data_IF_947573583384
#
_entry.id   IF_947573583384
#
_cell.length_a   1.000
_cell.length_b   1.000
_cell.length_c   1.000
_cell.angle_alpha   90.00
_cell.angle_beta   90.00
_cell.angle_gamma   90.00
#
_symmetry.space_group_name_H-M   'P 1'
#
loop_
_entity.id
_entity.type
_entity.pdbx_description
1 polymer ?
#
# COMPACT_ATOMS: atom_id res chain seq x y z
N UNK A 1 -7.99 21.92 -3.95
CA UNK A 1 -8.27 20.28 -3.81
C UNK A 1 -9.63 20.09 -4.26
N UNK A 2 -10.54 20.73 -4.07
CA UNK A 2 -12.00 20.20 -4.84
C UNK A 2 -12.32 20.07 -6.45
N UNK A 3 -11.56 20.98 -6.82
CA UNK A 3 -11.31 21.09 -8.55
C UNK A 3 -10.65 20.29 -8.86
N UNK A 4 -9.53 19.20 -8.36
CA UNK A 4 -8.70 18.45 -9.10
C UNK A 4 -8.27 17.25 -8.52
N UNK A 5 -8.99 16.83 -7.43
CA UNK A 5 -9.13 15.54 -6.92
C UNK A 5 -7.54 15.12 -6.22
N UNK A 6 -7.33 13.80 -6.05
CA UNK A 6 -5.86 13.32 -6.00
C UNK A 6 -5.15 12.98 -6.75
N UNK A 7 -5.80 12.44 -7.86
CA UNK A 7 -4.57 11.56 -9.12
C UNK A 7 -4.16 13.20 -9.57
N UNK A 8 -4.87 14.25 -9.70
CA UNK A 8 -4.77 15.38 -10.55
C UNK A 8 -3.94 16.29 -9.70
N UNK A 9 -3.88 16.51 -8.13
CA UNK A 9 -2.49 16.89 -7.65
C UNK A 9 -1.54 16.22 -7.63
N UNK A 10 -1.27 15.27 -7.80
CA UNK A 10 -0.20 13.91 -8.02
C UNK A 10 0.30 14.71 -9.29
N UNK A 11 -0.39 14.57 -10.39
CA UNK A 11 -0.19 14.77 -11.70
C UNK A 11 0.54 16.56 -11.42
N UNK A 12 -0.19 17.58 -10.27
CA UNK A 12 0.53 18.68 -10.87
C UNK A 12 2.33 18.53 -10.13
N UNK A 13 2.13 17.77 -8.86
CA UNK A 13 3.29 17.75 -8.05
C UNK A 13 4.34 17.02 -8.75
N UNK A 14 4.12 16.34 -9.26
CA UNK A 14 5.09 15.03 -10.20
C UNK A 14 5.72 15.73 -10.97
N UNK A 15 5.21 16.52 -11.90
CA UNK A 15 5.86 17.61 -12.68
C UNK A 15 7.06 18.16 -12.63
N UNK A 16 8.07 17.64 -13.32
CA UNK A 16 9.51 18.62 -13.09
C UNK A 16 10.41 17.45 -11.78
N UNK A 17 9.85 16.61 -11.20
CA UNK A 17 10.61 15.38 -10.70
C UNK A 17 11.41 14.79 -11.39
N UNK A 18 12.83 14.85 -11.73
CA UNK A 18 13.41 13.99 -11.94
C UNK A 18 14.22 12.97 -11.18
N UNK A 19 14.10 11.57 -11.75
CA UNK A 19 14.80 10.73 -11.54
C UNK A 19 16.23 9.91 -12.13
N UNK A 20 16.91 9.59 -11.67
CA UNK A 20 18.08 8.74 -12.41
C UNK A 20 17.91 7.50 -12.47
N UNK A 21 18.95 6.89 -13.48
CA UNK A 21 18.85 5.21 -14.09
C UNK A 21 18.67 4.01 -12.83
N UNK A 22 19.06 5.18 -12.04
CA UNK A 22 18.51 3.88 -10.26
C UNK A 22 16.64 3.43 -9.99
N UNK A 23 15.93 4.37 -10.81
CA UNK A 23 14.56 4.59 -10.47
C UNK A 23 13.98 4.13 -11.88
N UNK A 24 13.66 2.81 -11.81
CA UNK A 24 13.25 2.00 -12.83
C UNK A 24 11.50 2.27 -12.94
N UNK A 25 10.82 2.48 -12.44
CA UNK A 25 9.27 3.31 -12.43
C UNK A 25 8.88 4.02 -10.87
N UNK A 26 8.72 4.91 -11.30
CA UNK A 26 8.62 6.26 -10.70
C UNK A 26 7.04 6.65 -10.23
N UNK A 27 6.88 7.42 -9.79
CA UNK A 27 5.54 7.99 -9.58
C UNK A 27 4.19 7.33 -10.39
N UNK A 28 3.14 6.41 -10.21
CA UNK A 28 2.21 6.21 -10.97
C UNK A 28 2.02 4.70 -10.56
N UNK A 29 2.71 3.85 -10.01
CA UNK A 29 2.38 2.63 -9.73
C UNK A 29 1.83 2.32 -8.48
N UNK A 30 1.60 1.26 -7.55
CA UNK A 30 1.29 1.00 -6.36
C UNK A 30 2.71 1.02 -5.43
N UNK A 31 3.86 0.90 -6.57
CA UNK A 31 5.03 0.97 -5.24
C UNK A 31 6.16 1.30 -6.37
N UNK A 32 7.10 2.46 -6.21
CA UNK A 32 7.84 2.87 -6.54
C UNK A 32 9.19 1.92 -6.81
N UNK A 33 9.85 1.35 -8.37
CA UNK A 33 10.72 0.22 -8.28
C UNK A 33 11.85 1.06 -8.63
N UNK A 34 12.91 0.59 -8.27
CA UNK A 34 14.19 0.72 -7.98
C UNK A 34 15.19 -0.47 -8.45
N UNK A 35 16.21 -0.26 -9.20
CA UNK A 35 17.23 -0.86 -9.40
C UNK A 35 17.74 -1.82 -7.91
N UNK A 36 18.65 -2.96 -7.73
CA UNK A 36 18.61 -3.31 -6.87
C UNK A 36 20.37 -4.22 -7.23
N UNK A 37 20.24 -5.48 -7.53
CA UNK A 37 20.69 -6.37 -7.88
C UNK A 37 20.72 -7.33 -9.53
N UNK A 38 21.34 -7.76 -9.86
CA UNK A 38 21.49 -8.53 -11.27
C UNK A 38 19.83 -9.05 -11.42
N UNK A 39 19.48 -9.89 -10.72
CA UNK A 39 18.14 -10.51 -10.39
C UNK A 39 16.61 -10.07 -9.57
N UNK A 40 16.75 -9.01 -8.78
CA UNK A 40 15.45 -8.17 -8.31
C UNK A 40 15.81 -6.56 -8.07
N UNK A 41 14.60 -6.50 -8.14
CA UNK A 41 14.24 -4.63 -7.51
C UNK A 41 13.60 -4.55 -6.39
N UNK A 42 13.94 -3.60 -5.73
CA UNK A 42 13.45 -2.91 -4.79
C UNK A 42 12.11 -2.20 -5.10
N UNK A 43 10.88 -2.92 -4.17
CA UNK A 43 9.91 -2.40 -4.05
C UNK A 43 9.82 -0.98 -3.35
N UNK A 44 9.41 0.34 -3.15
CA UNK A 44 9.02 1.15 -2.06
C UNK A 44 8.01 1.87 -2.09
N UNK A 45 7.28 1.82 -1.18
CA UNK A 45 5.94 2.65 -1.00
C UNK A 45 5.58 3.69 0.41
N UNK A 46 5.10 4.11 0.40
CA UNK A 46 4.92 4.89 1.69
C UNK A 46 2.85 5.46 1.81
N UNK A 47 2.14 4.75 2.76
CA UNK A 47 1.01 4.67 2.90
C UNK A 47 0.70 5.38 4.41
N UNK A 48 -0.34 6.41 4.26
CA UNK A 48 -0.74 7.06 5.65
C UNK A 48 -2.05 6.89 5.56
N UNK A 49 -1.95 6.78 7.15
CA UNK A 49 -4.12 6.83 7.54
C UNK A 49 -4.35 7.44 8.58
N UNK A 50 -5.35 8.33 8.88
CA UNK A 50 -5.40 9.33 9.65
C UNK A 50 -6.67 9.60 10.31
N UNK A 51 -6.99 9.72 11.31
CA UNK A 51 -7.96 9.48 12.24
C UNK A 51 -9.34 10.53 11.47
N UNK A 52 -10.49 10.20 11.74
CA UNK A 52 -11.72 10.86 10.91
C UNK A 52 -11.45 10.42 9.42
N UNK A 53 -10.63 9.78 8.74
CA UNK A 53 -10.35 9.59 7.46
C UNK A 53 -10.62 8.27 7.54
N UNK A 54 -9.54 7.19 7.69
CA UNK A 54 -9.14 6.28 7.17
C UNK A 54 -9.73 5.41 8.23
N UNK A 55 -10.25 5.86 9.71
CA UNK A 55 -10.81 5.05 10.66
C UNK A 55 -11.64 6.22 11.83
N UNK A 56 -11.77 5.57 13.11
CA UNK A 56 -12.33 6.72 13.99
C UNK A 56 -11.70 6.25 15.12
N UNK A 57 -11.54 7.27 16.03
CA UNK A 57 -11.50 7.38 17.67
C UNK A 57 -12.43 7.91 18.14
N UNK A 58 -13.17 7.70 19.40
CA UNK A 58 -12.89 6.29 18.87
C UNK A 58 -14.31 5.99 18.62
N UNK A 59 -14.21 4.05 17.90
CA UNK A 59 -15.07 3.73 17.19
C UNK A 59 -14.55 2.61 16.60
N UNK A 60 -13.01 2.41 16.49
CA UNK A 60 -12.49 1.35 15.83
C UNK A 60 -11.65 0.86 16.52
N UNK A 61 -11.08 -0.45 17.04
CA UNK A 61 -9.95 -1.09 17.86
C UNK A 61 -8.83 -0.59 17.65
N UNK A 62 -8.06 0.19 18.36
CA UNK A 62 -6.69 0.72 18.52
C UNK A 62 -5.80 -0.58 17.72
N UNK A 63 -6.07 -2.05 17.93
CA UNK A 63 -5.24 -2.27 17.53
C UNK A 63 -5.45 -2.96 15.80
N UNK A 64 -6.35 -3.18 15.70
CA UNK A 64 -6.90 -3.03 14.36
C UNK A 64 -6.77 -1.30 13.56
N UNK A 65 -6.67 -0.84 13.77
CA UNK A 65 -5.60 0.56 13.12
C UNK A 65 -4.52 0.52 12.56
N UNK A 66 -3.75 0.32 14.27
CA UNK A 66 -1.98 -0.36 13.46
C UNK A 66 -1.72 -2.12 13.19
N UNK A 67 -2.76 -2.76 12.67
CA UNK A 67 -2.70 -3.64 11.64
C UNK A 67 -3.33 -3.37 10.49
N UNK A 68 -4.32 -2.19 9.85
CA UNK A 68 -4.53 -1.45 8.62
C UNK A 68 -3.07 -0.99 8.19
N UNK A 69 -2.91 0.08 9.32
CA UNK A 69 -1.25 0.88 8.86
C UNK A 69 -0.34 0.23 8.08
N UNK A 70 0.09 -0.95 8.59
CA UNK A 70 1.16 -2.00 8.24
C UNK A 70 0.18 -2.74 6.55
N UNK A 71 -1.01 -2.94 6.75
CA UNK A 71 -1.72 -3.64 5.67
C UNK A 71 -1.68 -3.21 4.56
N UNK A 72 -1.64 -1.56 4.88
CA UNK A 72 -1.91 -1.14 3.50
C UNK A 72 -0.37 -0.79 2.72
N UNK A 73 0.59 -0.70 3.16
CA UNK A 73 1.55 -0.82 2.47
C UNK A 73 2.55 -2.59 2.15
N UNK A 74 1.82 -3.31 2.90
CA UNK A 74 2.05 -4.65 2.61
C UNK A 74 1.35 -5.19 0.96
N UNK A 75 0.28 -4.00 1.24
CA UNK A 75 -0.82 -4.98 -0.16
C UNK A 75 -0.23 -4.07 -1.77
N UNK A 76 0.13 -2.55 -1.22
CA UNK A 76 1.16 -2.36 -2.29
C UNK A 76 1.92 -3.00 -3.04
N UNK A 77 3.32 -3.51 -2.36
CA UNK A 77 4.07 -4.30 -2.20
C UNK A 77 3.42 -5.69 -2.65
N UNK A 78 2.32 -5.92 -2.16
CA UNK A 78 2.02 -7.57 -3.02
C UNK A 78 1.44 -7.33 -4.21
N UNK A 79 0.86 -5.98 -4.76
CA UNK A 79 -0.03 -5.82 -5.66
C UNK A 79 1.46 -5.94 -7.02
N UNK A 80 2.46 -5.72 -7.08
CA UNK A 80 3.59 -5.34 -7.76
C UNK A 80 4.04 -6.81 -7.84
N UNK A 81 3.94 -8.01 -7.60
CA UNK A 81 4.58 -9.08 -7.37
C UNK A 81 5.43 -9.59 -6.26
N UNK A 82 5.79 -8.52 -5.39
CA UNK A 82 6.86 -8.52 -4.54
C UNK A 82 6.54 -8.77 -3.10
N UNK A 83 7.49 -9.18 -1.83
CA UNK A 83 7.50 -9.88 -1.06
C UNK A 83 7.44 -8.31 0.02
N UNK A 84 7.46 -7.91 1.17
CA UNK A 84 7.55 -6.76 1.83
C UNK A 84 8.83 -7.16 3.02
N UNK A 85 9.95 -6.75 3.33
CA UNK A 85 10.52 -6.94 4.22
C UNK A 85 11.23 -5.96 5.57
N UNK A 86 11.44 -4.87 5.12
CA UNK A 86 11.38 -3.51 5.99
C UNK A 86 10.45 -2.45 6.06
N UNK A 87 9.86 -2.09 6.91
CA UNK A 87 9.13 -0.61 7.33
C UNK A 87 10.07 -0.08 8.47
N UNK A 88 9.85 1.41 7.95
CA UNK A 88 9.72 2.18 9.02
C UNK A 88 8.15 3.10 9.63
N UNK A 89 8.00 3.28 10.74
CA UNK A 89 6.54 3.84 11.19
C UNK A 89 6.68 5.19 11.85
N UNK A 90 6.31 5.97 11.35
CA UNK A 90 5.94 7.87 11.52
C UNK A 90 4.30 7.67 12.08
N UNK A 91 4.71 8.36 13.79
CA UNK A 91 3.01 8.76 14.14
C UNK A 91 2.92 9.95 14.64
N UNK A 92 2.10 10.78 13.93
CA UNK A 92 1.57 11.68 14.71
C UNK A 92 0.62 11.62 16.01
N UNK A 93 0.99 11.79 17.02
CA UNK A 93 -0.05 11.83 18.27
C UNK A 93 -0.48 13.36 18.94
N UNK A 94 -1.69 12.84 19.01
CA UNK A 94 -2.76 13.45 19.88
C UNK A 94 -2.32 13.85 21.26
N UNK A 95 -1.94 14.77 21.92
CA UNK A 95 -1.24 15.15 23.17
C UNK A 95 -2.26 14.37 24.60
N UNK A 96 -3.54 14.41 23.43
CA UNK A 96 -4.80 13.75 25.30
C UNK A 96 -4.77 12.59 25.18
N UNK A 97 -3.84 11.33 23.52
CA UNK A 97 -4.25 10.30 23.75
C UNK A 97 -3.69 9.31 24.85
N UNK A 98 -4.28 8.58 25.09
CA UNK A 98 -3.77 7.24 26.36
C UNK A 98 -2.79 6.47 25.82
N UNK A 99 -1.66 6.57 26.81
CA UNK A 99 -0.61 5.51 26.27
C UNK A 99 -1.02 4.01 26.19
N UNK A 100 -2.20 3.63 26.82
CA UNK A 100 -2.61 2.33 26.76
C UNK A 100 -3.12 2.51 25.28
N UNK A 101 -3.78 3.17 24.32
CA UNK A 101 -4.85 3.66 23.08
C UNK A 101 -2.86 3.28 22.30
N UNK A 102 -2.14 4.02 22.38
CA UNK A 102 -0.61 3.78 21.62
C UNK A 102 -0.22 2.04 21.56
N UNK A 103 -0.20 1.56 22.98
CA UNK A 103 0.39 0.69 23.22
C UNK A 103 -0.64 -0.56 22.62
N UNK A 104 -1.76 -0.60 22.21
CA UNK A 104 -2.73 -1.05 21.25
C UNK A 104 -2.27 -1.22 19.99
N UNK A 105 -2.43 -0.03 19.27
CA UNK A 105 -2.02 0.27 18.04
C UNK A 105 -0.56 -0.42 17.90
N UNK A 106 0.18 0.06 18.43
CA UNK A 106 1.65 -0.67 18.57
C UNK A 106 1.20 -2.21 18.24
N UNK A 107 0.75 -2.94 18.93
CA UNK A 107 0.44 -4.13 19.22
C UNK A 107 -0.36 -4.83 17.83
N UNK A 108 -0.93 -3.87 17.20
CA UNK A 108 -1.91 -4.32 15.85
C UNK A 108 -0.56 -4.41 14.79
N UNK A 109 0.81 -3.46 15.05
CA UNK A 109 1.70 -2.96 14.18
C UNK A 109 2.26 -3.92 13.77
N UNK A 110 3.01 -4.77 15.50
CA UNK A 110 3.99 -5.63 15.79
C UNK A 110 3.13 -7.45 14.84
N UNK A 111 1.98 -7.41 15.36
CA UNK A 111 0.88 -8.23 14.61
C UNK A 111 1.00 -8.61 13.28
N UNK A 112 0.82 -7.60 12.59
CA UNK A 112 1.02 -7.28 11.22
C UNK A 112 2.06 -7.50 10.17
N UNK A 113 3.26 -6.86 10.95
CA UNK A 113 4.86 -7.17 10.89
C UNK A 113 5.47 -8.99 11.12
N UNK A 114 4.96 -9.09 11.82
CA UNK A 114 5.28 -10.29 11.74
C UNK A 114 4.48 -11.83 11.14
N UNK A 115 3.17 -11.65 10.92
CA UNK A 115 2.96 -12.00 9.90
C UNK A 115 2.85 -12.56 8.90
N UNK A 116 3.23 -11.03 8.50
CA UNK A 116 3.85 -10.45 6.97
C UNK A 116 5.64 -10.52 7.00
N UNK A 117 6.63 -10.83 8.07
CA UNK A 117 7.28 -11.00 7.91
C UNK A 117 8.39 -9.76 7.68
N UNK A 118 7.75 -8.57 8.41
CA UNK A 118 8.01 -7.09 7.76
C UNK A 118 9.59 -6.72 9.23
N UNK A 119 10.45 -6.59 8.78
CA UNK A 119 11.46 -6.15 9.59
C UNK A 119 10.75 -4.40 10.02
N UNK A 120 10.76 -4.00 11.29
CA UNK A 120 10.32 -2.83 11.45
C UNK A 120 11.59 -2.23 12.51
N UNK A 121 12.17 -1.33 11.47
CA UNK A 121 13.88 -1.20 11.95
C UNK A 121 13.65 0.53 12.25
N UNK A 122 12.63 0.92 12.53
CA UNK A 122 13.01 2.48 12.79
C UNK A 122 11.41 3.26 12.87
N UNK A 123 11.88 4.38 12.76
CA UNK A 123 10.40 5.70 12.19
C UNK A 123 10.26 6.90 13.34
N UNK A 124 9.51 7.59 13.44
CA UNK A 124 9.83 8.77 13.85
C UNK A 124 8.54 9.15 15.02
N UNK A 125 8.32 10.04 16.03
CA UNK A 125 7.21 10.10 16.90
C UNK A 125 7.13 11.83 17.14
N UNK A 126 5.78 12.96 16.34
CA UNK A 126 5.50 13.89 16.75
C UNK A 126 4.55 14.01 16.99
N UNK A 127 3.69 15.10 17.64
CA UNK A 127 2.66 15.48 18.28
C UNK A 127 1.98 15.99 17.06
N UNK A 128 0.26 15.85 16.82
CA UNK A 128 -0.43 16.31 16.40
C UNK A 128 -2.20 16.36 16.54
N UNK A 129 -2.82 16.74 16.23
CA UNK A 129 -3.93 17.38 16.53
C UNK A 129 -4.84 15.79 16.27
N UNK A 130 -4.55 15.41 15.47
CA UNK A 130 -5.42 13.96 14.99
C UNK A 130 -4.16 12.77 14.91
N UNK A 131 -4.94 11.53 15.61
CA UNK A 131 -3.85 10.41 15.40
C UNK A 131 -2.89 10.33 13.57
N UNK A 132 -2.18 10.41 13.77
CA UNK A 132 -1.70 9.78 11.91
C UNK A 132 -0.53 8.96 12.03
N UNK A 133 -0.82 7.96 11.38
CA UNK A 133 -0.27 6.64 11.32
C UNK A 133 0.61 6.83 9.55
N UNK A 134 2.22 6.91 9.20
CA UNK A 134 2.98 6.35 8.07
C UNK A 134 3.46 5.15 8.17
N UNK A 135 3.31 4.83 7.19
CA UNK A 135 4.11 3.46 6.75
C UNK A 135 5.29 3.03 6.15
N UNK A 136 6.08 4.06 5.65
CA UNK A 136 7.06 3.73 4.35
C UNK A 136 7.74 2.29 4.70
N UNK A 137 7.84 1.50 3.68
CA UNK A 137 8.16 0.22 3.15
C UNK A 137 9.06 0.02 2.11
N UNK A 138 9.61 -1.04 2.08
CA UNK A 138 10.57 -2.00 1.09
C UNK A 138 9.90 -3.25 0.83
N UNK A 139 10.21 -3.51 -0.12
CA UNK A 139 9.61 -4.98 -0.66
C UNK A 139 10.90 -5.30 -1.42
N UNK A 140 10.52 -6.46 -2.01
CA UNK A 140 11.40 -7.06 -2.95
C UNK A 140 10.85 -7.92 -4.00
N UNK A 141 11.38 -7.59 -5.07
CA UNK A 141 10.52 -8.56 -6.65
C UNK A 141 11.37 -9.20 -7.39
N UNK A 142 11.65 -10.27 -7.75
CA UNK A 142 12.58 -10.57 -8.68
C UNK A 142 11.92 -9.98 -10.40
N UNK A 143 13.01 -9.70 -10.92
CA UNK A 143 12.63 -9.13 -12.47
C UNK A 143 11.21 -9.32 -13.19
N UNK A 144 11.55 -10.60 -13.41
CA UNK A 144 10.57 -11.13 -13.76
C UNK A 144 9.57 -11.54 -13.50
N UNK A 145 9.19 -11.04 -12.31
CA UNK A 145 7.76 -11.42 -12.10
C UNK A 145 7.28 -9.93 -11.28
N UNK A 146 7.90 -8.70 -11.72
CA UNK A 146 7.31 -7.77 -11.87
C UNK A 146 6.07 -7.11 -12.45
N UNK A 147 5.33 -7.36 -11.99
CA UNK A 147 3.88 -7.11 -12.35
C UNK A 147 3.55 -5.64 -12.10
N UNK A 148 2.74 -4.31 -13.07
CA UNK A 148 2.75 -3.01 -13.40
C UNK A 148 1.45 -2.93 -13.44
N UNK A 149 0.86 -1.93 -13.69
CA UNK A 149 -0.60 -0.96 -13.43
C UNK A 149 -0.35 -0.73 -15.27
N UNK A 150 0.87 -0.77 -15.72
CA UNK A 150 0.90 0.02 -17.16
C UNK A 150 0.89 -1.19 -18.36
N UNK A 151 0.57 -2.73 -18.43
CA UNK A 151 0.82 -3.92 -19.49
C UNK A 151 -0.08 -4.77 -20.10
N UNK A 152 -1.56 -4.08 -19.15
CA UNK A 152 -2.41 -4.38 -19.53
C UNK A 152 -2.66 -4.60 -21.53
N UNK A 153 -3.88 -5.70 -22.12
CA UNK A 153 -3.69 -5.55 -23.28
C UNK A 153 -5.25 -6.13 -23.37
N UNK A 154 -5.95 -5.28 -24.57
CA UNK A 154 -7.22 -5.72 -25.09
C UNK A 154 -7.68 -7.19 -25.37
N UNK A 155 -8.13 -8.11 -25.11
CA UNK A 155 -8.63 -9.32 -24.77
C UNK A 155 -8.32 -9.80 -23.47
N UNK A 156 -7.23 -9.05 -22.39
CA UNK A 156 -7.22 -9.24 -21.27
C UNK A 156 -8.46 -9.72 -20.32
N UNK A 157 -8.20 -11.07 -20.06
CA UNK A 157 -9.68 -11.24 -18.95
C UNK A 157 -9.11 -10.75 -16.89
N UNK A 158 -10.39 -9.95 -16.96
CA UNK A 158 -10.17 -9.41 -15.41
C UNK A 158 -10.35 -10.58 -14.19
N UNK A 159 -9.59 -10.44 -12.88
CA UNK A 159 -9.68 -11.34 -12.36
C UNK A 159 -9.30 -10.22 -11.14
N UNK A 160 -10.21 -11.21 -9.66
CA UNK A 160 -9.80 -10.11 -8.38
C UNK A 160 -9.79 -11.73 -7.23
N UNK A 161 -9.20 -11.26 -6.56
CA UNK A 161 -8.92 -12.03 -5.56
C UNK A 161 -9.98 -11.64 -4.09
N UNK A 162 -10.39 -12.52 -4.03
CA UNK A 162 -11.40 -12.56 -2.99
C UNK A 162 -12.79 -12.16 -3.45
N UNK A 163 -13.26 -11.60 -2.24
CA UNK A 163 -14.78 -11.04 -2.58
C UNK A 163 -14.71 -9.72 -2.23
N UNK A 164 -15.15 -8.71 -3.14
CA UNK A 164 -15.67 -7.20 -3.05
C UNK A 164 -16.91 -6.68 -2.48
N UNK A 165 -17.16 -5.41 -2.10
CA UNK A 165 -17.98 -4.86 -1.29
C UNK A 165 -18.36 -5.19 0.19
N UNK A 166 -19.34 -4.03 0.64
CA UNK A 166 -19.57 -3.92 2.06
C UNK A 166 -18.55 -3.88 3.13
N UNK A 167 -17.05 -3.35 2.72
CA UNK A 167 -15.62 -3.53 3.28
C UNK A 167 -16.13 -2.66 4.90
N UNK A 168 -16.57 -1.53 4.60
CA UNK A 168 -16.84 -0.36 5.71
C UNK A 168 -18.35 -1.11 6.53
N UNK A 169 -19.18 -1.36 5.83
CA UNK A 169 -20.19 -1.83 6.84
C UNK A 169 -19.89 -3.38 7.87
N UNK A 170 -19.18 -4.45 7.16
CA UNK A 170 -18.49 -5.31 7.94
C UNK A 170 -17.08 -4.82 8.71
N UNK A 171 -16.50 -4.04 8.65
CA UNK A 171 -15.53 -4.10 9.44
C UNK A 171 -13.95 -4.13 8.69
N UNK A 172 -14.32 -4.83 7.63
CA UNK A 172 -13.09 -5.51 6.77
C UNK A 172 -12.15 -4.52 6.43
N UNK A 173 -12.24 -3.17 6.23
CA UNK A 173 -11.33 -2.57 5.73
C UNK A 173 -10.45 -2.07 6.73
N UNK A 174 -10.84 -2.27 7.70
CA UNK A 174 -9.95 -2.23 9.51
C UNK A 174 -8.97 -3.86 9.61
N UNK A 175 -9.94 -4.43 9.08
CA UNK A 175 -9.17 -6.08 9.59
C UNK A 175 -8.99 -6.96 8.46
N UNK A 176 -8.96 -6.20 7.26
CA UNK A 176 -8.18 -7.30 5.64
C UNK A 176 -7.21 -7.56 5.91
N UNK A 177 -6.87 -8.82 5.14
CA UNK A 177 -5.61 -9.61 4.61
C UNK A 177 -5.20 -9.02 3.24
N UNK A 178 -3.47 -8.70 3.27
CA UNK A 178 -3.27 -8.38 1.89
C UNK A 178 -3.02 -9.67 1.68
N UNK A 179 -2.92 -9.31 -0.03
CA UNK A 179 -2.84 -10.56 -0.52
C UNK A 179 -1.55 -11.69 -1.42
N UNK A 180 -0.59 -11.46 -0.19
CA UNK A 180 0.80 -11.65 -0.39
C UNK A 180 0.84 -13.33 -1.17
N UNK A 181 0.22 -14.19 -0.79
CA UNK A 181 0.41 -15.72 -0.90
C UNK A 181 -0.66 -15.70 -2.44
N UNK A 182 -1.26 -14.71 -2.41
CA UNK A 182 -2.09 -15.15 -3.99
C UNK A 182 -1.27 -14.36 -4.68
N UNK A 183 -1.14 -13.11 -4.72
CA UNK A 183 0.16 -12.36 -5.77
C UNK A 183 1.40 -13.54 -6.03
N UNK A 184 1.95 -13.69 -4.87
CA UNK A 184 3.11 -14.69 -5.60
C UNK A 184 2.96 -16.18 -6.09
N UNK A 185 1.80 -16.69 -5.69
CA UNK A 185 1.08 -17.77 -6.49
C UNK A 185 0.54 -17.35 -8.02
N UNK A 186 0.40 -16.00 -8.19
CA UNK A 186 0.08 -15.44 -9.88
C UNK A 186 0.85 -15.30 -10.41
N UNK A 187 2.17 -14.68 -9.97
CA UNK A 187 3.20 -14.23 -10.84
C UNK A 187 4.11 -15.59 -10.78
N UNK A 188 4.33 -16.58 -9.99
CA UNK A 188 4.92 -17.73 -10.23
C UNK A 188 5.17 -18.93 -11.12
N UNK A 189 3.18 -19.12 -11.32
CA UNK A 189 2.36 -19.56 -12.14
C UNK A 189 2.14 -19.41 -13.40
N UNK A 190 1.48 -18.03 -13.58
CA UNK A 190 0.77 -17.38 -14.70
C UNK A 190 2.14 -16.36 -15.19
N UNK A 191 1.21 -16.03 -16.87
CA UNK A 191 1.63 -14.83 -16.94
C UNK A 191 0.83 -13.83 -16.66
N UNK A 192 0.83 -12.79 -15.92
CA UNK A 192 0.59 -11.63 -15.41
C UNK A 192 1.00 -10.32 -16.19
N UNK A 193 0.03 -9.89 -17.04
CA UNK A 193 0.05 -8.69 -17.83
C UNK A 193 0.71 -7.34 -16.79
N UNK A 194 -1.19 -7.36 -16.15
CA UNK A 194 -0.85 -6.09 -15.35
C UNK A 194 -1.81 -6.22 -14.14
N UNK A 195 -1.10 -5.84 -12.70
CA UNK A 195 -2.01 -5.83 -11.35
C UNK A 195 -1.64 -5.07 -10.52
N UNK A 196 -2.97 -4.65 -9.91
CA UNK A 196 -2.69 -3.57 -8.86
C UNK A 196 -3.36 -4.48 -7.83
N UNK A 197 -3.44 -3.92 -6.28
CA UNK A 197 -4.63 -3.57 -5.26
C UNK A 197 -6.04 -3.25 -5.34
N UNK A 198 -6.83 -3.45 -4.66
CA UNK A 198 -8.51 -3.00 -4.49
C UNK A 198 -8.17 -1.64 -3.14
N UNK A 199 -8.07 -0.91 -3.51
CA UNK A 199 -8.14 0.50 -2.23
C UNK A 199 -9.10 1.27 -2.54
N UNK A 200 -9.82 2.03 -3.32
CA UNK A 200 -10.98 2.71 -3.79
C UNK A 200 -12.24 2.21 -4.07
N UNK A 201 -12.12 0.73 -4.26
CA UNK A 201 -12.77 0.18 -5.38
C UNK A 201 -12.47 -0.46 -6.91
N UNK A 202 -13.63 -1.32 -6.71
CA UNK A 202 -13.17 -2.11 -8.67
C UNK A 202 -12.55 -1.14 -9.84
N UNK A 203 -14.23 -0.35 -9.62
CA UNK A 203 -14.10 0.57 -10.99
C UNK A 203 -13.23 1.82 -10.96
N UNK A 204 -12.90 2.07 -9.87
CA UNK A 204 -11.70 3.67 -9.67
C UNK A 204 -10.56 2.18 -10.26
N UNK A 205 -10.07 1.62 -9.47
CA UNK A 205 -8.70 0.75 -9.11
C UNK A 205 -8.38 0.32 -10.81
N UNK A 206 -9.47 -0.57 -11.17
CA UNK A 206 -9.73 -0.48 -12.95
C UNK A 206 -9.14 -0.19 -14.04
N UNK A 207 -9.81 1.29 -13.67
CA UNK A 207 -9.29 2.77 -14.45
C UNK A 207 -8.07 2.96 -14.79
N UNK A 208 -7.19 2.98 -13.61
CA UNK A 208 -5.59 3.26 -13.41
C UNK A 208 -5.02 2.74 -14.04
N UNK A 209 -5.33 0.97 -14.11
CA UNK A 209 -4.94 -0.23 -15.03
C UNK A 209 -5.19 0.16 -16.55
N UNK A 210 -6.77 0.53 -16.83
CA UNK A 210 -6.29 1.13 -18.56
C UNK A 210 -5.94 2.07 -18.84
N UNK A 211 -6.06 3.61 -18.12
CA UNK A 211 -5.26 4.64 -18.56
C UNK A 211 -3.81 4.26 -18.39
N UNK A 212 -3.20 3.65 -17.42
CA UNK A 212 -1.84 3.58 -17.28
C UNK A 212 -1.39 2.09 -18.70
N UNK A 213 -1.83 1.57 -19.24
CA UNK A 213 -1.57 0.48 -19.85
C UNK A 213 -2.20 1.06 -21.21
N UNK A 214 -3.42 2.49 -21.60
CA UNK A 214 -3.74 2.87 -23.01
C UNK A 214 -4.65 1.80 -23.65
N UNK A 215 -5.30 1.10 -22.33
CA UNK A 215 -6.03 0.01 -23.15
C UNK A 215 -7.55 0.29 -23.20
#
# INVERSE_FOLDING_TARGET
>A
MKEVGEFGLIDIISKGIKTDKSVIVGIGDDAAVLEFDKKQYLLMTADMIVEDVDFRLPGSEPEQIGWKAVCCSVSDIAAMGGVPVWAVVSVGLPKKLALETVSKIYSGIKKAAQEFNVNLVGGDTSSADKLVIDVAMIGKVEKKKLALRSNAKLGDAVFVTGTLGGAVASGKHLNFTPRVKESQALVNNFKINAMMDISDGLSSDLKHILQMSKA
#
